data_IF_218611042838
#
_entry.id   IF_218611042838
#
_cell.length_a   1.000
_cell.length_b   1.000
_cell.length_c   1.000
_cell.angle_alpha   90.00
_cell.angle_beta   90.00
_cell.angle_gamma   90.00
#
_symmetry.space_group_name_H-M   'P 1'
#
loop_
_entity.id
_entity.type
_entity.pdbx_description
1 polymer ?
#
# COMPACT_ATOMS: atom_id res chain seq x y z
N UNK A 1 -3.67 -7.06 15.11
CA UNK A 1 -4.10 -5.88 14.85
C UNK A 1 -5.84 -5.73 14.43
N UNK A 2 -6.56 -4.78 15.03
CA UNK A 2 -7.73 -4.53 14.91
C UNK A 2 -8.17 -3.73 13.80
N UNK A 3 -9.49 -3.87 13.19
CA UNK A 3 -9.71 -3.40 11.81
C UNK A 3 -9.62 -2.38 11.31
N UNK A 4 -9.99 -1.21 12.23
CA UNK A 4 -9.74 0.31 12.98
C UNK A 4 -8.09 1.06 12.74
N UNK A 5 -6.87 -0.47 12.90
CA UNK A 5 -5.91 -0.03 13.09
C UNK A 5 -5.04 -0.40 11.37
N UNK A 6 -6.17 -1.48 10.84
CA UNK A 6 -5.47 -1.87 9.39
C UNK A 6 -5.91 -0.67 8.40
N UNK A 7 -7.31 -0.05 8.59
CA UNK A 7 -8.12 0.83 7.90
C UNK A 7 -6.83 2.47 8.16
N UNK A 8 -5.98 2.68 9.17
CA UNK A 8 -5.55 3.74 9.71
C UNK A 8 -3.85 3.43 9.26
N UNK A 9 -3.38 2.51 9.00
CA UNK A 9 -2.08 1.68 8.62
C UNK A 9 -2.19 1.59 6.88
N UNK A 10 -3.62 1.13 6.57
CA UNK A 10 -4.43 1.00 5.12
C UNK A 10 -3.73 2.93 4.42
N UNK A 11 -4.69 3.73 4.83
CA UNK A 11 -4.56 4.57 5.06
C UNK A 11 -2.93 5.62 4.97
N UNK A 12 -2.42 5.61 5.75
CA UNK A 12 -1.16 5.79 5.84
C UNK A 12 0.08 5.08 4.79
N UNK A 13 -0.55 3.87 4.35
CA UNK A 13 0.24 3.27 3.30
C UNK A 13 0.04 3.98 1.85
N UNK A 14 -0.98 4.18 1.16
CA UNK A 14 -1.55 4.24 0.32
C UNK A 14 -0.93 6.05 0.08
N UNK A 15 -1.45 6.68 1.12
CA UNK A 15 -0.88 7.56 1.27
C UNK A 15 0.42 8.35 0.86
N UNK A 16 1.58 7.63 1.32
CA UNK A 16 3.27 7.80 1.25
C UNK A 16 3.18 7.33 -0.19
N UNK A 17 2.69 5.55 -0.51
CA UNK A 17 2.97 5.52 -1.76
C UNK A 17 2.50 6.18 -3.07
N UNK A 18 1.52 7.23 -3.00
CA UNK A 18 0.83 8.04 -3.75
C UNK A 18 1.60 9.35 -3.95
N UNK A 19 2.13 9.43 -2.96
CA UNK A 19 3.39 10.47 -2.69
C UNK A 19 4.97 10.10 -3.76
N UNK A 20 5.19 9.05 -3.23
CA UNK A 20 5.89 8.30 -3.87
C UNK A 20 6.56 8.44 -5.42
N UNK A 21 4.82 7.81 -6.01
CA UNK A 21 4.39 7.59 -7.46
C UNK A 21 4.15 9.40 -7.91
N UNK A 22 4.21 10.46 -7.23
CA UNK A 22 3.71 11.80 -7.95
C UNK A 22 2.36 12.15 -8.38
N UNK A 23 1.49 11.12 -7.36
CA UNK A 23 -0.27 10.91 -7.45
C UNK A 23 -0.98 11.24 -7.01
N UNK A 24 -0.21 12.28 -5.87
CA UNK A 24 -1.26 12.74 -4.38
C UNK A 24 -2.00 13.95 -5.12
N UNK A 25 -1.77 14.19 -5.99
CA UNK A 25 -2.47 15.63 -6.22
C UNK A 25 -3.77 15.17 -7.02
N UNK A 26 -4.26 13.78 -7.68
CA UNK A 26 -4.79 12.94 -8.29
C UNK A 26 -5.35 11.90 -7.64
N UNK A 27 -5.54 11.96 -6.14
CA UNK A 27 -5.67 10.69 -5.03
C UNK A 27 -6.11 11.29 -4.02
N UNK A 28 -7.77 11.52 -3.82
CA UNK A 28 -8.48 11.87 -2.49
C UNK A 28 -8.20 10.40 -1.66
N UNK A 29 -8.18 10.88 -0.41
CA UNK A 29 -8.03 10.34 0.75
C UNK A 29 -8.93 9.35 0.39
N UNK A 30 -10.18 8.89 0.23
CA UNK A 30 -10.39 7.25 0.00
C UNK A 30 -9.28 6.37 -0.84
N UNK A 31 -9.16 7.05 -2.21
CA UNK A 31 -8.59 6.17 -2.83
C UNK A 31 -7.30 5.67 -2.11
N UNK A 32 -6.65 6.36 -1.66
CA UNK A 32 -5.51 6.17 -0.56
C UNK A 32 -5.81 4.91 0.46
N UNK A 33 -6.87 4.94 1.34
CA UNK A 33 -7.04 3.53 1.59
C UNK A 33 -7.65 2.62 1.06
N UNK A 34 -8.14 2.66 -0.31
CA UNK A 34 -8.17 1.55 -0.83
C UNK A 34 -6.89 0.75 -1.73
N UNK A 35 -6.22 1.64 -2.31
CA UNK A 35 -4.49 1.69 -2.62
C UNK A 35 -3.91 1.20 -1.68
N UNK A 36 -3.69 1.15 -0.26
CA UNK A 36 -3.14 0.66 1.09
C UNK A 36 -3.70 -0.45 1.65
N UNK A 37 -4.99 -0.46 1.29
CA UNK A 37 -5.31 -1.84 1.91
C UNK A 37 -5.20 -3.12 0.43
N UNK A 38 -5.63 -3.18 -0.47
CA UNK A 38 -5.14 -3.71 -1.54
C UNK A 38 -4.00 -3.75 -1.97
N UNK A 39 -2.68 -2.92 -1.46
CA UNK A 39 -1.75 -3.00 -1.68
C UNK A 39 -0.93 -3.85 -0.63
N UNK A 40 -1.40 -3.23 0.38
CA UNK A 40 -0.74 -4.09 1.57
C UNK A 40 -1.15 -6.01 1.72
N UNK A 41 -1.90 -6.31 1.14
CA UNK A 41 -2.38 -7.56 0.51
C UNK A 41 -1.09 -8.26 -0.76
N UNK A 42 -0.77 -7.05 -1.68
CA UNK A 42 0.52 -7.16 -2.52
C UNK A 42 1.11 -7.31 -1.80
N UNK A 43 1.73 -6.58 -1.10
CA UNK A 43 2.84 -6.18 -0.31
C UNK A 43 3.01 -8.16 0.50
N UNK A 44 2.15 -8.23 1.33
CA UNK A 44 2.11 -9.69 1.38
C UNK A 44 2.08 -10.88 0.89
N UNK A 45 1.64 -10.73 -0.64
CA UNK A 45 2.18 -11.93 -1.30
C UNK A 45 3.53 -11.69 -1.52
N UNK A 46 3.83 -10.85 -2.30
CA UNK A 46 4.98 -11.07 -3.22
C UNK A 46 6.42 -11.04 -1.94
N UNK A 47 6.48 -10.46 -0.83
CA UNK A 47 7.32 -10.89 0.37
C UNK A 47 7.12 -12.54 0.50
N UNK A 48 5.64 -13.09 0.31
CA UNK A 48 6.12 -14.31 0.50
C UNK A 48 6.20 -14.93 -0.90
N UNK A 49 6.49 -14.97 -1.43
CA UNK A 49 7.12 -15.28 -3.06
C UNK A 49 8.63 -15.61 -2.60
N UNK A 50 9.34 -14.17 -2.14
CA UNK A 50 10.64 -14.37 -1.55
C UNK A 50 10.84 -14.97 -0.15
N UNK A 51 9.90 -15.61 0.31
CA UNK A 51 10.26 -16.33 1.93
C UNK A 51 10.54 -15.60 2.71
N UNK A 52 10.18 -13.77 3.09
CA UNK A 52 9.98 -12.98 3.90
C UNK A 52 9.31 -12.42 4.56
N UNK A 53 9.27 -12.33 5.83
CA UNK A 53 8.26 -12.70 6.95
C UNK A 53 8.16 -11.35 7.08
N UNK A 54 7.24 -11.03 7.24
CA UNK A 54 7.12 -9.52 7.60
C UNK A 54 7.13 -9.81 8.55
N UNK A 55 7.68 -8.44 9.63
CA UNK A 55 7.85 -8.68 11.44
C UNK A 55 5.87 -8.08 11.84
N UNK A 56 5.98 -8.46 12.78
CA UNK A 56 4.78 -8.13 13.58
C UNK A 56 3.81 -6.84 14.35
N UNK A 57 2.89 -6.22 13.67
CA UNK A 57 3.03 -4.67 14.53
C UNK A 57 2.62 -3.88 13.36
N UNK A 58 3.08 -2.39 13.51
CA UNK A 58 2.24 -1.19 12.76
C UNK A 58 3.42 -0.55 12.02
N UNK A 59 4.63 -0.70 12.63
CA UNK A 59 5.31 -0.36 11.75
C UNK A 59 5.57 -1.12 10.53
N UNK A 60 6.17 -2.58 10.79
CA UNK A 60 6.38 -3.28 9.54
C UNK A 60 5.09 -3.42 8.43
N UNK A 61 3.56 -3.38 9.08
CA UNK A 61 2.19 -3.53 8.36
C UNK A 61 2.68 -2.15 7.55
N UNK A 62 2.73 -1.14 7.94
CA UNK A 62 2.82 -0.33 7.02
C UNK A 62 3.92 0.08 5.99
N UNK A 63 5.33 -0.46 6.01
CA UNK A 63 5.88 -0.46 5.21
C UNK A 63 5.62 -1.83 3.86
N UNK A 64 5.33 -2.89 4.55
CA UNK A 64 4.60 -3.77 3.71
C UNK A 64 3.63 -3.31 2.53
N UNK A 65 2.57 -2.79 3.42
CA UNK A 65 1.76 -1.47 2.97
C UNK A 65 2.00 -0.82 1.82
N UNK A 66 2.86 0.23 1.95
CA UNK A 66 3.64 0.92 1.08
C UNK A 66 4.44 0.43 0.10
N UNK A 67 4.48 -0.59 0.34
CA UNK A 67 5.42 -1.18 -0.88
C UNK A 67 4.83 -1.68 -2.01
N UNK A 68 4.00 -2.81 -1.37
CA UNK A 68 2.56 -3.26 -1.92
C UNK A 68 1.44 -2.72 -2.63
N UNK A 69 1.39 -1.15 -2.01
CA UNK A 69 0.62 -0.06 -2.63
C UNK A 69 1.41 1.30 -3.61
N UNK A 70 2.63 0.68 -3.33
CA UNK A 70 3.65 1.16 -4.88
C UNK A 70 3.81 0.13 -6.02
N UNK A 71 3.65 -0.89 -6.08
CA UNK A 71 3.47 -1.84 -6.82
C UNK A 71 2.08 -1.95 -7.38
N UNK A 72 0.92 -1.48 -6.64
CA UNK A 72 -0.16 -1.61 -7.37
C UNK A 72 -0.51 -0.24 -7.52
N UNK A 73 -0.01 0.93 -7.60
CA UNK A 73 0.03 2.12 -8.37
C UNK A 73 0.80 1.81 -9.59
N UNK A 74 1.96 1.74 -9.55
CA UNK A 74 2.60 1.00 -10.44
C UNK A 74 2.10 0.32 -11.90
N UNK A 75 1.15 -0.63 -11.52
CA UNK A 75 0.58 -1.50 -12.34
C UNK A 75 -0.67 -1.16 -12.97
N UNK A 76 -1.33 -0.29 -12.01
CA UNK A 76 -2.51 0.77 -12.58
C UNK A 76 -2.11 1.72 -13.74
N UNK A 77 -0.58 2.32 -13.36
CA UNK A 77 -0.19 3.52 -14.14
C UNK A 77 0.26 2.77 -15.57
N UNK A 78 0.70 1.75 -15.37
CA UNK A 78 0.95 1.05 -16.95
C UNK A 78 0.15 0.50 -17.33
N UNK A 79 -1.00 0.13 -16.84
CA UNK A 79 -2.67 -0.55 -17.38
C UNK A 79 -2.86 1.23 -17.95
N UNK A 80 -2.97 2.11 -17.26
CA UNK A 80 -4.02 3.39 -17.42
C UNK A 80 -3.33 4.31 -18.63
N UNK A 81 -2.11 4.14 -18.62
CA UNK A 81 -1.26 5.07 -19.79
C UNK A 81 -0.80 6.25 -18.98
N UNK A 82 -1.44 7.00 -17.80
CA UNK A 82 -1.19 7.69 -17.13
C UNK A 82 -0.58 7.83 -15.91
#
# INVERSE_FOLDING_TARGET
>A
MGWLMSIIVGAAAGWIASMIMNKNEKMGALANIFVGIIGGSIGRFVLGLVNVQAGQGAVPSLLVGVFGAVILLWIINKVTGK
#
